data_IF_763359255681
#
_entry.id   IF_763359255681
#
_cell.length_a   1.000
_cell.length_b   1.000
_cell.length_c   1.000
_cell.angle_alpha   90.00
_cell.angle_beta   90.00
_cell.angle_gamma   90.00
#
_symmetry.space_group_name_H-M   'P 1'
#
loop_
_entity.id
_entity.type
_entity.pdbx_description
1 polymer ?
#
# COMPACT_ATOMS: atom_id res chain seq x y z
N UNK A 1 -18.63 7.22 4.86
CA UNK A 1 -18.02 7.26 6.28
C UNK A 1 -18.62 7.93 7.54
N UNK A 2 -17.99 7.46 8.76
CA UNK A 2 -19.04 8.11 9.82
C UNK A 2 -18.02 9.02 10.46
N UNK A 3 -18.43 9.73 10.71
CA UNK A 3 -17.77 11.09 11.44
C UNK A 3 -16.30 10.54 12.25
N UNK A 4 -16.77 9.69 13.32
CA UNK A 4 -15.58 8.75 13.75
C UNK A 4 -14.59 8.47 12.95
N UNK A 5 -14.62 7.33 12.49
CA UNK A 5 -14.03 6.82 11.30
C UNK A 5 -13.18 7.89 10.59
N UNK A 6 -13.92 9.30 9.84
CA UNK A 6 -13.48 10.18 9.59
C UNK A 6 -11.78 10.69 10.33
N UNK A 7 -12.39 10.72 11.26
CA UNK A 7 -11.54 11.61 12.60
C UNK A 7 -10.05 10.88 12.99
N UNK A 8 -10.57 9.12 13.05
CA UNK A 8 -9.32 8.15 13.02
C UNK A 8 -8.56 8.37 12.16
N UNK A 9 -9.05 8.40 10.66
CA UNK A 9 -8.28 7.95 9.35
C UNK A 9 -7.12 9.63 9.56
N UNK A 10 -7.88 10.27 10.23
CA UNK A 10 -6.87 11.54 10.18
C UNK A 10 -5.70 11.37 11.34
N UNK A 11 -6.15 10.73 12.04
CA UNK A 11 -5.30 10.41 13.39
C UNK A 11 -3.96 10.05 13.02
N UNK A 12 -2.78 10.69 13.61
CA UNK A 12 -1.29 10.52 13.17
C UNK A 12 -0.79 9.27 13.08
N UNK A 13 -1.50 8.14 13.98
CA UNK A 13 -0.97 7.08 14.41
C UNK A 13 -1.52 6.00 13.74
N UNK A 14 -3.06 6.70 12.94
CA UNK A 14 -3.24 5.59 12.10
C UNK A 14 -2.30 5.95 10.51
N UNK A 15 -2.27 7.20 10.30
CA UNK A 15 -1.39 7.47 9.00
C UNK A 15 0.14 6.48 9.01
N UNK A 16 0.49 6.96 10.28
CA UNK A 16 1.73 5.72 10.69
C UNK A 16 1.91 4.57 10.06
N UNK A 17 0.82 4.03 11.04
CA UNK A 17 0.53 2.86 10.37
C UNK A 17 0.85 2.22 9.28
N UNK A 18 -0.34 2.86 8.34
CA UNK A 18 -0.39 2.66 6.78
C UNK A 18 0.82 3.33 5.83
N UNK A 19 1.70 4.31 6.57
CA UNK A 19 3.10 4.36 6.00
C UNK A 19 3.72 3.13 6.28
N UNK A 20 4.11 2.69 7.15
CA UNK A 20 5.04 1.61 8.05
C UNK A 20 4.74 -0.03 6.90
N UNK A 21 3.14 -0.22 6.81
CA UNK A 21 3.07 -0.73 5.82
C UNK A 21 3.24 -0.84 4.39
N UNK A 22 2.83 0.28 4.19
CA UNK A 22 3.28 0.82 2.84
C UNK A 22 5.18 0.17 2.73
N UNK A 23 5.76 0.85 3.51
CA UNK A 23 7.51 0.46 3.22
C UNK A 23 7.76 -0.50 3.25
N UNK A 24 7.34 -1.73 3.99
CA UNK A 24 7.68 -2.51 4.33
C UNK A 24 7.20 -3.63 3.16
N UNK A 25 5.87 -3.49 2.51
CA UNK A 25 5.61 -4.20 1.19
C UNK A 25 6.52 -4.01 0.41
N UNK A 26 7.04 -2.52 -0.26
CA UNK A 26 7.86 -1.92 -0.88
C UNK A 26 9.63 -2.59 -0.67
N UNK A 27 9.75 -3.26 0.35
CA UNK A 27 10.91 -4.01 0.78
C UNK A 27 11.36 -5.66 0.55
N UNK A 28 9.31 -5.88 0.74
CA UNK A 28 10.02 -7.17 1.13
C UNK A 28 9.56 -7.89 -0.07
N UNK A 29 9.01 -7.95 -1.19
CA UNK A 29 8.89 -8.41 -2.82
C UNK A 29 7.79 -9.38 -2.44
N UNK A 30 7.04 -9.63 -0.70
CA UNK A 30 6.08 -10.27 -0.78
C UNK A 30 4.65 -10.14 -1.25
N UNK A 31 4.07 -8.90 -1.63
CA UNK A 31 3.36 -8.80 -2.17
C UNK A 31 2.39 -9.31 -2.96
N UNK A 32 3.50 -10.03 -4.22
CA UNK A 32 2.93 -10.97 -5.09
C UNK A 32 3.35 -12.05 -4.74
N UNK A 33 2.44 -12.75 -4.21
CA UNK A 33 2.51 -14.37 -3.85
C UNK A 33 2.88 -15.11 -5.22
N UNK A 34 3.52 -16.39 -4.98
CA UNK A 34 3.77 -17.51 -5.61
C UNK A 34 4.65 -17.21 -6.50
N UNK A 35 4.83 -17.84 -7.71
CA UNK A 35 5.45 -17.82 -8.96
C UNK A 35 5.91 -16.50 -9.73
N UNK A 36 5.07 -15.38 -9.40
CA UNK A 36 4.83 -14.78 -10.08
C UNK A 36 5.66 -13.67 -9.01
N UNK A 37 6.41 -13.66 -8.19
CA UNK A 37 7.21 -12.80 -7.42
C UNK A 37 8.56 -12.95 -8.18
N UNK A 38 8.96 -14.14 -8.69
CA UNK A 38 10.08 -14.11 -9.17
C UNK A 38 10.48 -13.33 -10.54
N UNK A 39 9.20 -12.80 -11.24
CA UNK A 39 9.22 -12.27 -12.39
C UNK A 39 9.46 -9.95 -11.79
N UNK A 40 9.08 -10.19 -10.55
CA UNK A 40 9.41 -8.84 -9.79
C UNK A 40 11.27 -8.75 -9.73
N UNK A 41 11.85 -7.65 -10.07
CA UNK A 41 12.89 -7.31 -9.84
C UNK A 41 13.10 -6.05 -9.26
N UNK A 42 12.24 -5.54 -8.94
CA UNK A 42 12.18 -3.85 -7.98
C UNK A 42 10.99 -3.76 -7.56
N UNK A 43 10.68 -2.86 -6.42
CA UNK A 43 9.91 -2.36 -5.93
C UNK A 43 10.54 -1.33 -4.86
N UNK A 44 9.64 -0.02 -5.48
CA UNK A 44 9.52 0.94 -4.72
C UNK A 44 8.17 1.59 -4.31
N UNK A 45 8.43 2.77 -2.77
CA UNK A 45 6.64 3.35 -3.03
C UNK A 45 7.80 5.39 -3.57
N UNK A 46 6.40 5.10 -4.46
CA UNK A 46 6.08 6.77 -5.02
C UNK A 46 5.78 7.59 -4.10
N UNK A 47 5.93 8.75 -4.36
CA UNK A 47 5.03 10.09 -3.56
C UNK A 47 4.07 9.63 -3.48
N UNK A 48 3.26 9.81 -2.23
CA UNK A 48 1.83 9.74 -1.82
C UNK A 48 0.75 10.79 -3.13
N UNK A 49 -0.29 9.76 -3.47
CA UNK A 49 -1.14 11.40 -4.29
C UNK A 49 -1.55 12.01 -3.47
N UNK A 50 -2.02 13.54 -3.92
CA UNK A 50 -2.87 14.76 -3.36
C UNK A 50 -4.18 14.35 -2.48
N UNK A 51 -4.42 12.91 -2.87
CA UNK A 51 -5.66 12.28 -2.12
C UNK A 51 -5.60 11.37 -0.81
N UNK A 52 -3.84 11.27 -0.42
CA UNK A 52 -3.52 10.65 0.51
C UNK A 52 -3.16 9.53 -0.20
N UNK A 53 -3.58 8.44 -0.94
CA UNK A 53 -3.55 6.91 -2.03
C UNK A 53 -1.85 6.90 -1.95
N UNK A 54 -1.45 5.93 -1.35
CA UNK A 54 -0.29 5.45 -1.66
C UNK A 54 0.13 4.31 -2.68
N UNK A 55 1.29 5.13 -3.20
CA UNK A 55 1.91 3.65 -4.34
C UNK A 55 2.97 3.12 -4.15
N UNK A 56 3.07 2.09 -4.98
CA UNK A 56 4.43 1.45 -4.62
C UNK A 56 3.95 1.06 -6.88
N UNK A 57 5.35 1.06 -7.28
CA UNK A 57 5.63 0.72 -8.34
C UNK A 57 6.35 -0.56 -8.67
N UNK A 58 6.34 -1.13 -9.65
CA UNK A 58 6.93 -2.66 -9.05
C UNK A 58 7.34 -2.66 -10.90
N UNK A 59 8.59 -3.30 -11.02
CA UNK A 59 9.16 -3.36 -12.41
C UNK A 59 9.15 -4.91 -12.23
N UNK A 60 8.77 -5.58 -13.26
CA UNK A 60 8.45 -6.93 -13.65
C UNK A 60 8.96 -7.08 -15.02
N UNK A 61 8.89 -8.48 -15.79
CA UNK A 61 9.31 -8.65 -16.43
C UNK A 61 8.38 -10.03 -17.23
N UNK A 62 7.84 -9.75 -18.75
CA UNK A 62 6.46 -10.32 -19.38
C UNK A 62 7.02 -10.62 -20.96
N UNK A 63 7.43 -12.14 -21.36
CA UNK A 63 7.65 -12.55 -22.43
C UNK A 63 9.05 -11.59 -22.62
N UNK A 64 10.07 -11.52 -21.58
CA UNK A 64 11.26 -11.12 -21.62
C UNK A 64 11.38 -9.78 -21.30
N UNK A 65 9.96 -8.76 -21.71
CA UNK A 65 10.43 -7.37 -21.51
C UNK A 65 10.29 -7.13 -20.12
N UNK A 66 10.93 -5.44 -20.17
CA UNK A 66 10.74 -4.92 -18.85
C UNK A 66 9.52 -4.27 -18.88
N UNK A 67 8.60 -4.49 -18.07
CA UNK A 67 7.48 -3.56 -17.16
C UNK A 67 7.15 -3.58 -16.32
N UNK A 68 6.43 -2.16 -15.98
CA UNK A 68 6.70 -1.29 -14.67
C UNK A 68 5.17 -0.85 -14.41
N UNK A 69 4.51 -1.17 -13.32
CA UNK A 69 3.10 -1.38 -12.94
C UNK A 69 2.85 -0.62 -11.38
N UNK A 70 2.56 0.47 -11.71
CA UNK A 70 1.83 1.27 -10.54
C UNK A 70 0.70 1.16 -10.12
N UNK A 71 0.45 0.96 -8.73
CA UNK A 71 -0.21 -0.30 -7.18
C UNK A 71 -0.51 0.92 -6.27
N UNK A 72 -2.12 1.27 -6.96
CA UNK A 72 -2.39 2.11 -5.59
C UNK A 72 -2.78 1.42 -4.48
N UNK A 73 -2.40 1.55 -3.22
CA UNK A 73 -2.71 1.05 -1.99
C UNK A 73 -3.77 1.96 -1.25
N UNK A 74 -5.27 1.34 -1.17
CA UNK A 74 -6.43 2.01 -0.65
C UNK A 74 -6.14 1.14 1.17
N UNK A 75 -6.41 2.49 2.16
CA UNK A 75 -6.32 1.90 3.21
C UNK A 75 -8.11 2.23 3.56
N UNK A 76 -8.68 1.35 4.11
CA UNK A 76 -9.52 1.48 4.80
C UNK A 76 -9.94 1.57 6.80
N UNK A 77 -10.07 2.74 6.96
CA UNK A 77 -10.33 2.84 8.57
C UNK A 77 -11.73 2.46 9.22
N UNK A 78 -11.91 1.56 9.81
CA UNK A 78 -13.18 1.34 10.20
C UNK A 78 -13.24 1.51 11.92
N UNK A 79 -13.43 2.19 12.64
CA UNK A 79 -13.70 2.46 14.46
C UNK A 79 -14.94 2.00 14.84
N UNK A 80 -14.02 0.56 15.66
CA UNK A 80 -15.06 0.00 16.55
C UNK A 80 -16.10 0.35 17.60
N UNK A 81 -17.01 -0.23 17.60
CA UNK A 81 -18.32 0.47 18.19
C UNK A 81 -17.08 0.26 19.67
N UNK A 82 -17.52 0.50 20.87
CA UNK A 82 -16.85 0.42 22.06
C UNK A 82 -17.92 -0.83 22.59
N UNK A 83 -17.35 -2.25 23.10
CA UNK A 83 -17.84 -3.35 23.29
C UNK A 83 -18.36 -2.94 24.36
N UNK A 84 -20.26 -2.82 24.57
CA UNK A 84 -20.74 -2.78 25.32
C UNK A 84 -20.87 -3.79 26.31
#
# INVERSE_FOLDING_TARGET
MSPRAKAAAEHPAVRQVASLITHLLARSGELIPGPASELVHEMWELEPSPDGTRQLRVTTSVGGEPVTVDIALGFTVTAGEPDM
#
